data_IF_953576461735
#
_entry.id   IF_953576461735
#
_cell.length_a   1.000
_cell.length_b   1.000
_cell.length_c   1.000
_cell.angle_alpha   90.00
_cell.angle_beta   90.00
_cell.angle_gamma   90.00
#
_symmetry.space_group_name_H-M   'P 1'
#
loop_
_entity.id
_entity.type
_entity.pdbx_description
1 polymer ?
#
# COMPACT_ATOMS: atom_id res chain seq x y z
N UNK A 1 -16.93 -26.76 54.44
CA UNK A 1 -16.17 -26.92 53.86
C UNK A 1 -16.49 -26.96 52.47
N UNK A 2 -17.75 -27.71 52.01
CA UNK A 2 -18.02 -27.88 50.47
C UNK A 2 -18.50 -26.23 49.75
N UNK A 3 -18.88 -25.33 50.78
CA UNK A 3 -18.99 -24.07 50.18
C UNK A 3 -17.97 -22.99 50.05
N UNK A 4 -16.41 -23.60 50.74
CA UNK A 4 -15.32 -22.83 50.59
C UNK A 4 -14.76 -23.43 49.33
N UNK A 5 -14.62 -24.86 49.05
CA UNK A 5 -14.05 -25.04 47.68
C UNK A 5 -14.99 -24.50 46.15
N UNK A 6 -16.49 -24.29 46.69
CA UNK A 6 -17.18 -23.77 45.46
C UNK A 6 -16.83 -22.74 45.38
N UNK A 7 -16.57 -21.33 46.24
CA UNK A 7 -16.05 -20.08 46.39
C UNK A 7 -14.97 -19.90 45.40
N UNK A 8 -13.41 -21.30 45.78
CA UNK A 8 -12.53 -21.20 45.59
C UNK A 8 -12.33 -21.50 43.45
N UNK A 9 -13.14 -22.66 43.46
CA UNK A 9 -13.51 -23.14 42.14
C UNK A 9 -14.18 -21.44 41.71
N UNK A 10 -15.02 -20.74 41.76
CA UNK A 10 -15.54 -19.68 41.37
C UNK A 10 -14.30 -18.81 40.65
N UNK A 11 -13.72 -18.62 42.02
CA UNK A 11 -12.03 -17.02 41.79
C UNK A 11 -11.30 -17.89 40.47
N UNK A 12 -11.10 -19.36 40.92
CA UNK A 12 -10.14 -19.60 39.94
C UNK A 12 -10.34 -19.56 38.14
N UNK A 13 -11.66 -20.12 38.17
CA UNK A 13 -12.83 -19.71 36.87
C UNK A 13 -12.71 -18.37 36.10
N UNK A 14 -12.65 -17.57 37.12
CA UNK A 14 -12.89 -15.79 36.89
C UNK A 14 -11.06 -15.35 36.45
N UNK A 15 -10.26 -15.83 37.03
CA UNK A 15 -8.98 -15.59 36.92
C UNK A 15 -8.63 -16.08 35.55
N UNK A 16 -9.08 -17.61 35.10
CA UNK A 16 -8.41 -18.03 33.73
C UNK A 16 -9.39 -17.38 33.19
N UNK A 17 -10.45 -16.85 32.96
CA UNK A 17 -11.45 -15.49 32.12
C UNK A 17 -10.77 -14.91 31.81
N UNK A 18 -10.19 -14.00 32.52
CA UNK A 18 -9.24 -12.94 32.66
C UNK A 18 -8.32 -13.21 32.09
N UNK A 19 -7.78 -14.01 32.17
CA UNK A 19 -6.17 -14.27 31.60
C UNK A 19 -6.34 -14.43 29.83
N UNK A 20 -7.89 -14.94 29.46
CA UNK A 20 -7.86 -15.46 28.59
C UNK A 20 -8.37 -14.12 27.33
N UNK A 21 -9.11 -13.07 28.43
CA UNK A 21 -9.17 -11.74 27.53
C UNK A 21 -8.34 -11.08 27.39
N UNK A 22 -7.03 -11.09 28.00
CA UNK A 22 -5.91 -10.10 27.56
C UNK A 22 -5.17 -10.72 26.55
N UNK A 23 -5.40 -11.93 26.84
CA UNK A 23 -4.28 -13.10 25.56
C UNK A 23 -5.35 -13.10 24.23
N UNK A 24 -6.41 -11.97 24.08
CA UNK A 24 -7.39 -11.99 22.87
C UNK A 24 -7.05 -10.48 23.00
N UNK A 25 -6.14 -9.73 22.96
CA UNK A 25 -5.18 -8.69 22.05
C UNK A 25 -5.38 -8.99 20.84
N UNK A 26 -6.04 -8.55 19.91
CA UNK A 26 -6.07 -8.54 18.45
C UNK A 26 -4.51 -8.02 17.99
N UNK A 27 -3.83 -8.85 17.83
CA UNK A 27 -2.51 -7.93 17.02
C UNK A 27 -3.13 -7.42 16.06
N UNK A 28 -3.16 -6.25 16.35
CA UNK A 28 -3.77 -5.04 15.07
C UNK A 28 -2.40 -5.39 14.20
N UNK A 29 -3.14 -6.07 13.10
CA UNK A 29 -2.09 -5.84 11.79
C UNK A 29 -1.82 -4.69 11.41
N UNK A 30 -0.72 -4.27 11.33
CA UNK A 30 0.14 -3.06 10.97
C UNK A 30 -0.62 -2.75 9.64
N UNK A 31 -1.23 -1.57 9.23
CA UNK A 31 -1.50 -1.21 7.95
C UNK A 31 -1.13 -1.53 6.78
N UNK A 32 0.77 -1.64 7.10
CA UNK A 32 1.31 -1.77 6.01
C UNK A 32 1.30 -3.41 5.61
N UNK A 33 1.08 -4.20 6.29
CA UNK A 33 0.95 -5.48 6.49
C UNK A 33 -0.48 -6.14 5.93
N UNK A 34 -1.76 -5.49 6.14
CA UNK A 34 -3.17 -5.42 5.69
C UNK A 34 -2.96 -5.32 4.23
N UNK A 35 -2.01 -4.41 3.30
CA UNK A 35 -1.85 -4.67 2.09
C UNK A 35 -1.09 -5.51 1.72
N UNK A 36 -0.70 -6.42 1.83
CA UNK A 36 0.01 -7.56 1.55
C UNK A 36 -0.18 -8.34 0.13
N UNK A 37 -1.47 -7.84 -0.01
CA UNK A 37 -1.83 -8.50 -1.53
C UNK A 37 -1.61 -7.64 -2.66
N UNK A 38 -1.30 -6.42 -2.61
CA UNK A 38 -0.36 -6.02 -4.09
C UNK A 38 0.96 -6.34 -3.91
N UNK A 39 1.78 -7.48 -3.25
CA UNK A 39 2.90 -7.79 -3.71
C UNK A 39 3.40 -8.03 -4.71
N UNK A 40 4.34 -8.32 -5.83
CA UNK A 40 4.44 -9.43 -7.16
C UNK A 40 4.50 -8.30 -8.40
N UNK A 41 4.24 -9.17 -9.24
CA UNK A 41 4.69 -8.44 -10.69
C UNK A 41 3.47 -8.34 -10.90
N UNK A 42 2.87 -6.89 -11.65
CA UNK A 42 1.43 -6.47 -12.52
C UNK A 42 2.40 -6.28 -13.49
N UNK A 43 1.35 -6.01 -14.32
CA UNK A 43 1.76 -5.76 -16.50
C UNK A 43 0.64 -5.73 -16.48
N UNK A 44 0.33 -4.49 -17.70
CA UNK A 44 -0.46 -4.36 -18.81
C UNK A 44 0.26 -4.20 -19.92
N UNK A 45 0.03 -4.42 -21.22
CA UNK A 45 0.15 -4.78 -22.75
C UNK A 45 -1.45 -3.54 -23.00
N UNK A 46 -1.07 -2.71 -23.79
CA UNK A 46 -2.14 -2.15 -24.34
C UNK A 46 -1.65 -0.68 -25.51
N UNK A 47 -1.83 -1.92 -26.68
CA UNK A 47 -1.38 -1.43 -28.36
C UNK A 47 0.08 -1.78 -27.94
N UNK A 48 1.10 -1.05 -28.44
CA UNK A 48 2.66 -1.36 -28.75
C UNK A 48 2.88 -0.66 -26.96
N UNK A 49 2.23 -0.56 -25.82
CA UNK A 49 2.70 0.02 -25.04
C UNK A 49 2.88 -1.28 -23.76
N UNK A 50 4.19 -1.44 -23.16
CA UNK A 50 3.64 -1.91 -21.57
C UNK A 50 3.81 -1.82 -20.75
N UNK A 51 3.41 -1.32 -19.67
CA UNK A 51 3.35 -0.68 -18.14
C UNK A 51 3.40 -1.92 -17.43
N UNK A 52 4.68 -1.75 -16.38
CA UNK A 52 4.87 -3.07 -15.35
C UNK A 52 5.09 -2.15 -14.09
N UNK A 53 4.58 -2.81 -12.50
CA UNK A 53 4.61 -2.23 -11.44
C UNK A 53 5.24 -3.91 -10.98
N UNK A 54 5.99 -3.47 -10.00
CA UNK A 54 6.86 -4.58 -9.24
C UNK A 54 6.62 -4.21 -7.61
N UNK A 55 5.79 -4.71 -6.83
CA UNK A 55 6.21 -4.64 -5.46
C UNK A 55 7.10 -6.27 -4.57
N UNK A 56 7.60 -5.39 -3.54
CA UNK A 56 8.58 -6.42 -3.07
C UNK A 56 8.66 -6.06 -1.73
N UNK A 57 8.20 -7.12 -0.55
CA UNK A 57 7.81 -6.68 0.96
C UNK A 57 8.76 -7.70 1.68
N UNK A 58 10.06 -6.65 1.90
CA UNK A 58 11.21 -6.90 3.11
C UNK A 58 11.49 -6.56 3.89
N UNK A 59 11.37 -6.69 5.31
CA UNK A 59 12.20 -6.00 6.30
C UNK A 59 11.28 -4.88 7.68
N UNK A 60 9.95 -5.32 6.73
CA UNK A 60 9.12 -3.93 7.27
C UNK A 60 8.56 -3.27 6.09
N UNK A 61 9.30 -3.14 4.76
CA UNK A 61 9.20 -2.21 3.82
C UNK A 61 8.45 -2.62 2.41
N UNK A 62 7.79 -1.98 1.90
CA UNK A 62 7.30 -2.37 0.19
C UNK A 62 8.62 -1.57 -0.52
N UNK A 63 9.84 -2.16 -1.18
CA UNK A 63 9.87 -1.29 -2.42
C UNK A 63 9.01 -1.55 -3.47
N UNK A 64 8.78 -1.10 -4.38
CA UNK A 64 8.44 -0.74 -5.35
C UNK A 64 9.23 -0.22 -7.31
N UNK A 65 8.60 -0.49 -7.94
CA UNK A 65 8.93 -0.10 -9.24
C UNK A 65 7.67 0.05 -10.03
N UNK A 66 7.92 1.35 -11.29
CA UNK A 66 6.69 1.30 -11.82
C UNK A 66 8.07 1.47 -13.59
N UNK A 67 7.50 1.11 -14.44
CA UNK A 67 8.27 1.20 -15.76
C UNK A 67 7.04 1.01 -16.95
N UNK A 68 7.64 2.04 -17.81
CA UNK A 68 6.22 2.23 -18.84
C UNK A 68 7.30 2.50 -20.58
N UNK A 69 7.03 1.88 -21.52
CA UNK A 69 7.84 1.55 -22.61
C UNK A 69 6.48 2.06 -23.61
N UNK A 70 7.07 2.61 -24.56
CA UNK A 70 6.63 2.90 -25.90
C UNK A 70 7.51 3.41 -26.56
N UNK A 71 7.10 2.91 -27.93
CA UNK A 71 8.02 2.98 -29.01
C UNK A 71 9.18 2.30 -29.22
N UNK A 72 9.45 1.37 -28.10
CA UNK A 72 10.36 0.88 -27.72
C UNK A 72 11.88 1.77 -26.71
N UNK A 73 11.03 2.80 -26.39
CA UNK A 73 12.10 3.36 -25.20
C UNK A 73 11.01 3.81 -24.40
N UNK A 74 12.05 4.06 -22.99
CA UNK A 74 10.66 3.71 -21.54
C UNK A 74 10.79 5.37 -21.49
N UNK A 75 9.40 5.34 -21.26
CA UNK A 75 8.56 6.66 -21.42
C UNK A 75 8.23 7.34 -19.81
N UNK A 76 7.77 5.65 -18.69
CA UNK A 76 8.03 6.40 -17.59
C UNK A 76 8.89 5.33 -16.85
N UNK A 77 9.99 5.83 -15.60
CA UNK A 77 10.49 5.20 -14.54
C UNK A 77 10.22 5.76 -13.41
N UNK A 78 9.34 4.93 -12.20
CA UNK A 78 9.78 5.02 -10.90
C UNK A 78 10.39 4.39 -10.00
N UNK A 79 10.78 4.96 -9.18
CA UNK A 79 10.89 3.95 -7.53
C UNK A 79 10.10 4.48 -6.56
N UNK A 80 9.57 3.50 -6.31
CA UNK A 80 8.50 3.93 -4.89
C UNK A 80 8.69 3.01 -3.75
N UNK A 81 8.66 3.91 -2.34
CA UNK A 81 8.66 2.95 -1.23
C UNK A 81 7.17 3.15 -0.53
N UNK A 82 6.63 2.10 0.30
CA UNK A 82 5.38 2.34 1.25
C UNK A 82 6.29 1.60 2.42
N UNK A 83 6.38 2.85 3.50
CA UNK A 83 6.92 2.29 4.86
C UNK A 83 6.21 3.04 5.85
N UNK A 84 6.21 2.42 7.08
CA UNK A 84 6.04 2.84 8.40
C UNK A 84 6.62 4.06 8.81
N UNK A 85 5.76 5.36 9.12
CA UNK A 85 6.31 6.72 10.20
C UNK A 85 6.05 6.81 11.00
N UNK A 86 6.26 6.33 12.41
CA UNK A 86 5.10 6.59 13.51
C UNK A 86 4.04 5.73 13.07
N UNK A 87 3.05 6.65 13.59
CA UNK A 87 1.65 5.65 13.05
C UNK A 87 1.36 5.80 11.62
N UNK A 88 2.03 6.54 10.84
CA UNK A 88 1.31 6.77 9.83
C UNK A 88 2.34 5.89 8.69
N UNK A 89 1.27 4.78 7.74
CA UNK A 89 2.24 4.37 6.63
C UNK A 89 2.15 5.27 5.39
N UNK A 90 3.46 5.50 4.86
CA UNK A 90 3.49 6.76 3.85
C UNK A 90 4.12 5.79 2.39
N UNK A 91 3.67 6.47 1.34
CA UNK A 91 4.10 5.96 -0.01
C UNK A 91 5.08 7.56 -0.40
N UNK A 92 6.13 6.76 -0.73
CA UNK A 92 6.86 7.74 -1.31
C UNK A 92 7.69 6.99 -2.97
N UNK A 93 7.36 8.29 -3.95
CA UNK A 93 7.49 8.05 -4.98
C UNK A 93 8.47 9.16 -5.77
N UNK A 94 9.69 8.60 -6.32
CA UNK A 94 10.12 9.72 -7.24
C UNK A 94 10.41 9.23 -8.77
N UNK A 95 10.47 9.77 -9.25
CA UNK A 95 10.30 9.35 -10.96
C UNK A 95 11.79 9.92 -11.83
N UNK A 96 11.88 9.50 -12.61
CA UNK A 96 13.48 9.69 -13.00
C UNK A 96 13.25 9.57 -14.75
N UNK A 97 13.93 9.99 -15.41
CA UNK A 97 14.32 10.06 -17.01
C UNK A 97 15.07 8.60 -16.80
N UNK A 98 15.34 8.39 -18.55
CA UNK A 98 15.64 6.92 -19.35
C UNK A 98 17.43 6.62 -18.37
N UNK A 99 17.01 5.64 -18.01
CA UNK A 99 18.56 5.59 -17.16
C UNK A 99 19.28 6.01 -15.95
N UNK A 100 17.74 6.09 -15.37
CA UNK A 100 18.12 6.62 -13.98
C UNK A 100 18.99 8.16 -13.80
N UNK A 101 19.22 8.50 -14.87
CA UNK A 101 20.41 9.62 -14.84
C UNK A 101 19.66 10.93 -13.94
N UNK A 102 18.77 11.25 -14.08
CA UNK A 102 18.03 12.59 -13.98
C UNK A 102 16.90 12.10 -13.16
N UNK A 103 16.61 12.15 -11.30
CA UNK A 103 15.40 12.64 -10.81
C UNK A 103 14.19 13.99 -11.34
N UNK A 104 13.23 13.55 -11.91
CA UNK A 104 12.44 14.54 -12.25
C UNK A 104 11.87 15.97 -11.17
N UNK A 105 11.85 15.69 -9.63
CA UNK A 105 11.81 15.84 -8.55
C UNK A 105 12.94 16.72 -8.63
N UNK A 106 12.76 18.11 -7.66
CA UNK A 106 13.80 18.88 -7.27
C UNK A 106 14.61 17.79 -5.94
N UNK A 107 16.00 17.89 -5.89
CA UNK A 107 16.77 17.53 -5.20
C UNK A 107 16.48 16.47 -4.07
N UNK A 108 15.93 16.39 -2.46
CA UNK A 108 15.44 15.29 -1.77
C UNK A 108 14.03 15.34 -1.69
N UNK A 109 13.05 16.58 -2.56
CA UNK A 109 11.91 16.02 -2.81
C UNK A 109 11.20 14.97 -3.60
N UNK A 110 9.85 14.54 -3.16
CA UNK A 110 9.53 12.95 -3.67
C UNK A 110 8.24 13.55 -3.13
N UNK A 111 7.25 13.08 -4.32
CA UNK A 111 5.42 12.43 -4.01
C UNK A 111 5.43 11.92 -2.86
N UNK A 112 4.62 12.17 -1.64
CA UNK A 112 4.42 11.79 -0.76
C UNK A 112 2.62 11.42 -0.75
N UNK A 113 2.60 10.35 -0.52
CA UNK A 113 0.68 9.73 -0.05
C UNK A 113 0.67 9.47 1.43
N UNK A 114 -0.27 9.60 1.86
CA UNK A 114 -0.38 8.58 3.04
C UNK A 114 -1.93 7.52 3.32
N UNK A 115 -1.42 6.28 3.09
CA UNK A 115 -2.27 5.57 3.54
C UNK A 115 -3.66 6.21 4.21
N UNK A 116 -4.79 6.04 3.80
CA UNK A 116 -5.72 6.75 4.31
C UNK A 116 -7.10 5.46 4.56
N UNK A 117 -7.11 4.46 3.62
CA UNK A 117 -8.01 3.72 3.61
C UNK A 117 -7.18 2.26 3.01
N UNK A 118 -7.93 1.12 3.96
CA UNK A 118 -7.40 -0.24 3.65
C UNK A 118 -8.08 -0.99 4.02
N UNK A 119 -7.89 -2.45 3.27
CA UNK A 119 -8.81 -3.61 3.65
C UNK A 119 -7.80 -4.54 2.53
N UNK A 120 -8.57 -6.22 2.49
CA UNK A 120 -7.99 -7.20 2.22
C UNK A 120 -7.75 -7.08 0.67
N UNK A 121 -8.57 -5.79 -0.16
CA UNK A 121 -8.51 -5.77 -1.73
C UNK A 121 -8.30 -4.18 -1.95
N UNK A 122 -8.56 -3.26 -0.93
CA UNK A 122 -8.28 -1.74 -1.25
C UNK A 122 -7.15 -1.32 -0.73
N UNK A 123 -6.53 -0.42 -0.99
CA UNK A 123 -5.43 0.70 -0.46
C UNK A 123 -5.46 2.30 -0.84
N UNK A 124 -6.37 3.16 -0.28
CA UNK A 124 -6.43 4.54 -0.97
C UNK A 124 -5.02 5.07 -0.43
N UNK A 125 -4.38 5.87 -0.89
CA UNK A 125 -3.44 6.90 -0.77
C UNK A 125 -4.18 8.56 -0.84
N UNK A 126 -3.53 9.17 -0.17
CA UNK A 126 -3.87 10.64 -0.19
C UNK A 126 -2.68 11.12 -0.46
N UNK A 127 -2.39 12.33 -1.09
CA UNK A 127 -1.26 13.15 -1.54
C UNK A 127 -1.13 13.85 -0.14
N UNK A 128 -0.04 14.35 -0.05
CA UNK A 128 0.49 15.13 1.14
C UNK A 128 1.07 16.55 0.60
N UNK A 129 1.63 17.44 1.47
CA UNK A 129 1.89 18.86 0.77
C UNK A 129 1.80 19.12 -0.85
N UNK A 130 2.92 18.93 -1.29
CA UNK A 130 2.83 19.62 -2.71
C UNK A 130 1.95 18.66 -3.39
N UNK A 131 1.52 17.14 -3.40
CA UNK A 131 0.53 16.14 -3.96
C UNK A 131 -1.33 16.44 -3.05
N UNK A 132 -1.03 17.43 -2.20
CA UNK A 132 -2.32 17.65 -2.19
C UNK A 132 -3.88 17.73 -2.55
N UNK A 133 -4.74 17.05 -2.63
CA UNK A 133 -5.80 16.78 -3.67
C UNK A 133 -5.45 15.83 -4.36
N UNK A 134 -4.52 15.08 -4.78
CA UNK A 134 -4.37 13.93 -5.34
C UNK A 134 -4.26 12.62 -4.29
N UNK A 135 -4.98 11.85 -5.42
CA UNK A 135 -5.34 10.16 -4.63
C UNK A 135 -4.62 9.09 -5.69
N UNK A 136 -3.81 7.91 -4.91
CA UNK A 136 -3.77 6.99 -5.41
C UNK A 136 -4.64 5.74 -5.23
N UNK A 137 -5.42 5.19 -5.92
CA UNK A 137 -6.58 4.10 -5.56
C UNK A 137 -5.40 2.44 -6.25
N UNK A 138 -5.16 1.23 -5.25
CA UNK A 138 -4.91 0.60 -5.83
C UNK A 138 -6.16 -0.39 -4.98
N UNK A 139 -7.15 -1.49 -5.97
CA UNK A 139 -7.94 -2.17 -6.22
C UNK A 139 -7.57 -3.42 -6.64
N UNK A 140 -7.66 -4.55 -5.83
CA UNK A 140 -7.76 -6.07 -6.33
C UNK A 140 -9.28 -6.32 -6.42
N UNK A 141 -8.97 -6.99 -7.55
CA UNK A 141 -10.49 -7.32 -8.52
C UNK A 141 -10.72 -8.60 -8.14
N UNK A 142 -9.70 -9.20 -8.74
CA UNK A 142 -9.37 -10.66 -8.79
C UNK A 142 -7.79 -11.36 -7.86
N UNK A 143 -7.68 -12.35 -7.86
CA UNK A 143 -5.87 -12.52 -7.28
C UNK A 143 -5.04 -12.64 -8.25
N UNK A 144 -5.12 -12.22 -9.64
CA UNK A 144 -4.42 -11.73 -10.81
C UNK A 144 -4.62 -10.22 -11.46
N UNK A 145 -5.42 -9.75 -11.02
CA UNK A 145 -6.26 -8.49 -11.81
C UNK A 145 -6.36 -7.30 -10.65
N UNK A 146 -5.00 -6.19 -11.01
CA UNK A 146 -5.17 -5.25 -10.19
C UNK A 146 -5.75 -4.21 -10.97
N UNK A 147 -6.27 -3.10 -9.97
CA UNK A 147 -7.14 -1.83 -10.67
C UNK A 147 -5.79 -0.38 -9.95
N UNK A 148 -5.58 0.05 -10.42
CA UNK A 148 -5.02 1.59 -10.88
C UNK A 148 -5.12 2.84 -10.55
N UNK A 149 -5.76 3.59 -9.78
CA UNK A 149 -6.63 4.34 -10.12
C UNK A 149 -5.57 5.67 -9.67
N UNK A 150 -5.40 6.86 -10.53
CA UNK A 150 -4.48 8.04 -10.11
C UNK A 150 -5.50 8.98 -10.38
N UNK A 151 -5.92 9.76 -9.64
CA UNK A 151 -6.96 11.04 -9.21
C UNK A 151 -6.15 12.35 -9.33
N UNK A 152 -6.15 13.37 -10.18
CA UNK A 152 -5.26 14.41 -9.89
C UNK A 152 -6.29 15.53 -10.31
N UNK A 153 -5.42 17.37 -10.38
CA UNK A 153 -6.24 18.03 -11.37
C UNK A 153 -4.91 18.21 -12.02
N UNK A 154 -5.49 18.67 -12.89
CA UNK A 154 -4.75 18.98 -14.27
C UNK A 154 -5.81 20.34 -14.88
N UNK A 155 -4.71 21.18 -15.12
CA UNK A 155 -5.06 22.63 -15.74
C UNK A 155 -6.86 23.20 -14.92
N UNK A 156 -6.68 22.77 -13.41
CA UNK A 156 -8.11 23.48 -12.77
C UNK A 156 -9.09 22.72 -12.87
N UNK A 157 -9.01 21.28 -13.91
CA UNK A 157 -10.30 20.30 -13.92
C UNK A 157 -9.67 18.52 -13.69
N UNK A 158 -10.56 18.46 -12.13
CA UNK A 158 -9.86 16.52 -11.66
C UNK A 158 -9.77 15.83 -13.12
N UNK A 159 -9.06 15.43 -13.29
CA UNK A 159 -8.40 14.04 -14.10
C UNK A 159 -8.36 12.63 -13.52
N UNK A 160 -8.89 11.73 -13.89
CA UNK A 160 -7.99 10.01 -14.00
C UNK A 160 -7.61 9.49 -14.83
N UNK A 161 -6.72 8.77 -14.24
CA UNK A 161 -5.91 7.38 -15.08
C UNK A 161 -6.28 6.16 -14.12
N UNK A 162 -6.67 5.17 -15.19
CA UNK A 162 -7.03 3.61 -14.93
C UNK A 162 -6.02 2.94 -15.49
N UNK A 163 -5.42 2.20 -14.65
CA UNK A 163 -4.70 0.65 -15.13
C UNK A 163 -5.27 -0.38 -14.55
N UNK A 164 -5.73 -1.54 -15.37
CA UNK A 164 -5.66 -2.81 -15.11
C UNK A 164 -5.01 -3.58 -15.51
N UNK A 165 -4.10 -4.43 -14.35
CA UNK A 165 -3.30 -5.16 -14.51
C UNK A 165 -3.00 -6.42 -14.20
N UNK A 166 -2.45 -6.87 -15.14
CA UNK A 166 -2.88 -8.48 -14.60
C UNK A 166 -1.17 -9.15 -13.99
N UNK A 167 -1.80 -10.07 -13.04
CA UNK A 167 -0.63 -10.63 -12.75
C UNK A 167 0.44 -11.66 -13.30
N UNK A 168 1.50 -11.32 -13.33
CA UNK A 168 2.42 -12.04 -13.91
C UNK A 168 3.49 -13.50 -13.25
#
# INVERSE_FOLDING_TARGET
>A
MKKLYFSLLIVALALICFQTLNALKIVEQKPIQAISWLEGKWVKAYGDKLREEHWSFMGGTFLGMCREISDSDSSLIQIMTIEQEGEETLMKIRHFSKGLKVALEEKDKMAVFKLNEYNKKVAVFNGIGENEGETITYKLLTKDLLEITFEFTKDGKKAQEIYRMKRA
#
